data_IF_703922851558
#
_entry.id   IF_703922851558
#
_cell.length_a   1.000
_cell.length_b   1.000
_cell.length_c   1.000
_cell.angle_alpha   90.00
_cell.angle_beta   90.00
_cell.angle_gamma   90.00
#
_symmetry.space_group_name_H-M   'P 1'
#
loop_
_entity.id
_entity.type
_entity.pdbx_description
1 polymer ?
#
# COMPACT_ATOMS: atom_id res chain seq x y z
N UNK A 1 -0.65 5.46 -2.91
CA UNK A 1 0.41 5.15 -3.76
C UNK A 1 1.47 6.37 -3.82
N UNK A 2 1.24 7.88 -4.19
CA UNK A 2 1.90 8.70 -4.68
C UNK A 2 2.34 8.84 -2.85
N UNK A 3 1.27 9.35 -2.44
CA UNK A 3 1.87 9.74 -0.36
C UNK A 3 2.40 8.67 0.19
N UNK A 4 2.65 7.77 -0.03
CA UNK A 4 3.77 6.86 0.33
C UNK A 4 4.93 7.19 -0.12
N UNK A 5 5.15 7.23 -1.40
CA UNK A 5 6.84 7.28 -1.94
C UNK A 5 7.25 8.23 -1.27
N UNK A 6 6.03 9.59 -1.48
CA UNK A 6 6.34 11.48 -0.99
C UNK A 6 7.45 10.85 0.32
N UNK A 7 6.36 10.17 1.03
CA UNK A 7 6.54 9.83 2.71
C UNK A 7 7.63 9.27 2.97
N UNK A 8 8.36 8.33 2.18
CA UNK A 8 9.16 7.93 2.51
C UNK A 8 10.54 8.88 1.64
N UNK A 9 10.23 9.12 0.63
CA UNK A 9 11.48 10.28 0.39
C UNK A 9 11.96 11.35 1.45
N UNK A 10 10.72 11.79 2.14
CA UNK A 10 10.95 12.73 3.46
C UNK A 10 11.35 12.38 4.27
N UNK A 11 11.08 11.17 5.17
CA UNK A 11 11.72 10.83 5.85
C UNK A 11 13.63 10.23 5.26
N UNK A 12 13.85 9.97 4.50
CA UNK A 12 15.55 9.69 3.77
C UNK A 12 15.78 11.24 3.76
N UNK A 13 15.18 11.81 3.49
CA UNK A 13 16.25 13.52 3.12
C UNK A 13 15.55 14.25 4.69
N UNK A 14 14.90 14.34 5.06
CA UNK A 14 14.60 15.50 6.64
C UNK A 14 14.87 14.56 7.81
N UNK A 15 14.63 13.52 7.76
CA UNK A 15 14.40 12.37 9.14
C UNK A 15 15.52 11.88 9.26
N UNK A 16 16.73 11.52 8.62
CA UNK A 16 18.04 10.68 8.30
C UNK A 16 17.73 9.17 8.12
N UNK A 17 16.32 8.61 7.55
CA UNK A 17 15.91 7.72 7.49
C UNK A 17 16.43 7.33 6.66
N UNK A 18 16.76 5.89 6.39
CA UNK A 18 17.03 5.35 4.98
C UNK A 18 16.35 4.50 3.89
N UNK A 19 17.05 4.41 2.75
CA UNK A 19 15.09 3.93 1.74
C UNK A 19 15.28 2.38 1.88
N UNK A 20 14.07 1.75 2.14
CA UNK A 20 13.76 1.13 2.25
C UNK A 20 12.67 0.86 1.60
N UNK A 21 12.81 -0.18 0.38
CA UNK A 21 11.98 -0.70 -1.21
C UNK A 21 10.82 -1.56 -0.72
N UNK A 22 11.16 -2.70 0.15
CA UNK A 22 10.55 -3.78 0.65
C UNK A 22 8.96 -2.78 1.88
N UNK A 23 9.47 -2.18 2.61
CA UNK A 23 8.68 -1.23 3.52
C UNK A 23 7.67 -0.49 2.58
N UNK A 24 8.30 0.20 1.72
CA UNK A 24 7.91 1.34 0.85
C UNK A 24 6.82 0.48 0.41
N UNK A 25 7.01 -0.56 -0.58
CA UNK A 25 6.16 -2.01 -0.96
C UNK A 25 5.30 -2.19 0.08
N UNK A 26 5.34 -2.74 0.85
CA UNK A 26 4.35 -3.03 1.84
C UNK A 26 3.51 -1.99 2.35
N UNK A 27 3.73 -0.83 2.55
CA UNK A 27 3.32 0.57 2.98
C UNK A 27 2.21 1.10 1.62
N UNK A 28 2.46 0.60 0.73
CA UNK A 28 2.10 0.72 -0.70
C UNK A 28 0.79 -0.20 -0.71
N UNK A 29 0.74 -1.44 -0.69
CA UNK A 29 -0.07 -2.28 -0.26
C UNK A 29 -0.92 -2.39 0.81
N UNK A 30 -0.81 -1.88 1.75
CA UNK A 30 -1.57 -1.72 2.99
C UNK A 30 -2.21 -0.58 2.51
N UNK A 31 -1.50 0.88 1.73
CA UNK A 31 -2.37 1.85 1.88
C UNK A 31 -3.60 1.63 0.93
N UNK A 32 -3.30 0.73 -0.14
CA UNK A 32 -4.30 0.84 -1.18
C UNK A 32 -5.76 -0.37 -1.33
N UNK A 33 -5.21 -1.11 -0.42
CA UNK A 33 -6.00 -2.23 0.10
C UNK A 33 -7.04 -1.45 1.03
N UNK A 34 -6.84 -0.99 2.30
CA UNK A 34 -7.36 0.01 3.30
C UNK A 34 -8.53 0.82 2.21
N UNK A 35 -7.61 2.07 1.59
CA UNK A 35 -8.58 2.48 0.39
C UNK A 35 -9.99 2.16 -0.07
N UNK A 36 -9.47 0.91 -0.96
CA UNK A 36 -10.29 0.19 -1.70
C UNK A 36 -11.27 -0.77 -0.59
N UNK A 37 -10.93 -0.93 0.60
CA UNK A 37 -12.31 -1.70 1.80
C UNK A 37 -12.91 -0.70 1.81
N UNK A 38 -12.69 0.83 2.30
CA UNK A 38 -13.26 1.61 2.70
C UNK A 38 -14.06 2.62 1.54
N UNK A 39 -13.81 2.45 0.61
CA UNK A 39 -14.48 3.21 -0.68
C UNK A 39 -15.41 2.51 -1.33
N UNK A 40 -14.93 0.99 -1.37
CA UNK A 40 -16.10 0.05 -2.19
C UNK A 40 -16.63 -0.86 -1.30
N UNK A 41 -17.76 -0.63 -0.73
CA UNK A 41 -18.70 -1.49 -0.20
C UNK A 41 -18.69 -3.35 -0.40
N UNK A 42 -18.40 -3.03 -2.06
CA UNK A 42 -18.56 -4.51 -2.33
C UNK A 42 -16.96 -5.54 -2.72
N UNK A 43 -16.00 -4.23 -2.37
CA UNK A 43 -14.58 -4.94 -1.68
C UNK A 43 -14.32 -5.34 -0.78
N UNK A 44 -15.01 -6.87 -0.62
CA UNK A 44 -14.83 -7.63 0.35
C UNK A 44 -13.80 -8.63 0.31
N UNK A 45 -12.80 -8.51 -0.15
CA UNK A 45 -11.06 -9.31 0.04
C UNK A 45 -10.52 -8.63 1.49
N UNK A 46 -10.14 -9.87 2.24
CA UNK A 46 -8.96 -9.71 3.21
C UNK A 46 -7.43 -9.09 3.28
N UNK A 47 -6.96 -8.09 3.48
CA UNK A 47 -5.68 -7.67 3.46
C UNK A 47 -4.84 -8.74 2.91
N UNK A 48 -4.76 -10.31 3.51
CA UNK A 48 -3.90 -11.32 3.48
C UNK A 48 -3.92 -11.88 2.01
N UNK A 49 -5.49 -11.85 1.30
CA UNK A 49 -5.90 -12.21 -0.07
C UNK A 49 -5.11 -11.16 -1.10
N UNK A 50 -5.42 -10.26 -0.94
CA UNK A 50 -4.99 -9.07 -1.60
C UNK A 50 -3.26 -8.76 -1.75
N UNK A 51 -2.59 -9.25 -0.57
CA UNK A 51 -1.00 -8.96 -0.80
C UNK A 51 -0.75 -10.37 -1.51
N UNK A 52 -1.70 -11.49 -1.26
CA UNK A 52 -1.27 -12.49 -2.26
C UNK A 52 -1.32 -12.57 -3.90
N UNK A 53 -2.61 -11.66 -4.22
CA UNK A 53 -2.56 -12.00 -5.38
C UNK A 53 -3.53 -10.28 -6.17
N UNK A 54 -3.35 -9.39 -6.26
CA UNK A 54 -4.10 -7.82 -6.63
C UNK A 54 -4.55 -7.89 -7.22
N UNK A 55 -4.23 -8.97 -8.33
CA UNK A 55 -4.64 -8.41 -9.86
C UNK A 55 -5.83 -9.51 -9.60
N UNK A 56 -6.00 -10.93 -8.68
CA UNK A 56 -7.57 -11.31 -8.78
C UNK A 56 -8.28 -10.33 -8.10
N UNK A 57 -8.15 -9.53 -7.15
CA UNK A 57 -8.29 -9.05 -6.17
C UNK A 57 -9.32 -7.57 -7.02
N UNK A 58 -8.64 -7.60 -8.01
CA UNK A 58 -9.39 -6.26 -8.57
C UNK A 58 -10.37 -6.83 -10.06
N UNK A 59 -10.11 -7.96 -10.39
CA UNK A 59 -11.14 -8.64 -11.59
C UNK A 59 -11.51 -9.83 -10.93
N UNK A 60 -11.93 -9.98 -9.99
CA UNK A 60 -12.71 -10.88 -8.88
C UNK A 60 -13.80 -10.11 -8.93
#
# INVERSE_FOLDING_TARGET
MCWCTWKMRNQCVFEQGQFDGHKLGQQVLMFSWSWLSAFNNSFSYSFTQWQLNTGLCLLG
#
